data_IF_028854650368
#
_entry.id   IF_028854650368
#
_cell.length_a   1.000
_cell.length_b   1.000
_cell.length_c   1.000
_cell.angle_alpha   90.00
_cell.angle_beta   90.00
_cell.angle_gamma   90.00
#
_symmetry.space_group_name_H-M   'P 1'
#
loop_
_entity.id
_entity.type
_entity.pdbx_description
1 polymer ?
#
# COMPACT_ATOMS: atom_id res chain seq x y z
N UNK A 1 -21.56 12.47 10.20
CA UNK A 1 -22.11 11.33 8.93
C UNK A 1 -21.17 10.39 8.35
N UNK A 2 -20.34 11.39 7.05
CA UNK A 2 -19.14 10.62 6.13
C UNK A 2 -18.13 10.19 6.75
N UNK A 3 -17.55 10.27 7.66
CA UNK A 3 -16.57 9.59 7.79
C UNK A 3 -16.54 7.72 8.33
N UNK A 4 -18.18 7.52 8.98
CA UNK A 4 -18.51 6.52 9.61
C UNK A 4 -19.21 5.89 7.68
N UNK A 5 -19.70 6.39 6.75
CA UNK A 5 -19.84 5.66 5.75
C UNK A 5 -17.98 5.57 4.89
N UNK A 6 -17.55 6.39 4.76
CA UNK A 6 -16.46 5.95 4.31
C UNK A 6 -15.57 4.67 4.69
N UNK A 7 -15.79 5.10 6.77
CA UNK A 7 -15.05 3.30 7.21
C UNK A 7 -15.72 2.23 6.81
N UNK A 8 -17.24 2.32 6.76
CA UNK A 8 -17.67 0.99 6.15
C UNK A 8 -18.24 0.78 4.95
N UNK A 9 -17.71 1.53 3.74
CA UNK A 9 -16.81 1.20 2.61
C UNK A 9 -15.55 0.73 2.50
N UNK A 10 -14.94 1.14 2.96
CA UNK A 10 -13.29 0.51 3.21
C UNK A 10 -13.45 -0.63 4.07
N UNK A 11 -13.71 -1.34 4.73
CA UNK A 11 -13.82 -2.06 5.39
C UNK A 11 -14.77 -3.48 4.52
N UNK A 12 -15.39 -2.79 3.51
CA UNK A 12 -16.74 -3.62 3.63
C UNK A 12 -15.87 -4.24 2.49
N UNK A 13 -15.07 -3.45 1.45
CA UNK A 13 -14.55 -3.61 0.48
C UNK A 13 -13.12 -4.67 0.82
N UNK A 14 -12.30 -4.89 1.85
CA UNK A 14 -11.81 -5.83 2.28
C UNK A 14 -12.07 -6.52 2.60
N UNK A 15 -13.29 -6.55 3.27
CA UNK A 15 -13.82 -8.01 3.46
C UNK A 15 -14.18 -8.75 2.48
N UNK A 16 -14.60 -8.29 1.62
CA UNK A 16 -15.32 -8.89 -0.05
C UNK A 16 -13.88 -9.73 -0.56
N UNK A 17 -12.71 -8.96 -0.56
CA UNK A 17 -11.44 -9.23 -0.90
C UNK A 17 -10.81 -10.21 -0.31
N UNK A 18 -11.00 -10.03 0.65
CA UNK A 18 -9.72 -10.67 2.14
C UNK A 18 -9.68 -12.25 1.56
N UNK A 19 -11.26 -12.87 2.26
CA UNK A 19 -11.64 -14.18 2.20
C UNK A 19 -11.39 -14.75 0.54
N UNK A 20 -11.67 -14.33 -0.44
CA UNK A 20 -11.40 -15.05 -1.99
C UNK A 20 -9.34 -15.08 -2.58
N UNK A 21 -9.24 -14.02 -1.55
CA UNK A 21 -7.60 -13.53 -1.99
C UNK A 21 -7.26 -14.88 -1.35
N UNK A 22 -7.43 -14.98 -0.21
CA UNK A 22 -6.86 -15.71 0.50
C UNK A 22 -7.39 -17.14 0.72
N UNK A 23 -8.31 -17.86 -0.67
CA UNK A 23 -8.55 -18.98 -0.66
C UNK A 23 -8.02 -19.37 -2.27
N UNK A 24 -8.03 -18.19 -2.87
CA UNK A 24 -6.68 -18.08 -4.60
C UNK A 24 -5.17 -18.39 -4.04
N UNK A 25 -4.64 -17.97 -2.75
CA UNK A 25 -3.31 -17.81 -2.36
C UNK A 25 -3.20 -19.66 -1.61
N UNK A 26 -4.08 -20.09 -0.79
CA UNK A 26 -4.30 -21.55 -0.66
C UNK A 26 -4.19 -22.36 -1.50
N UNK A 27 -5.20 -22.17 -2.45
CA UNK A 27 -4.62 -22.88 -3.80
C UNK A 27 -3.89 -22.92 -4.67
N UNK A 28 -3.64 -22.05 -4.65
CA UNK A 28 -1.93 -22.07 -5.34
C UNK A 28 -0.73 -22.82 -4.82
N UNK A 29 -0.85 -22.37 -3.35
CA UNK A 29 -0.36 -23.29 -2.40
C UNK A 29 0.28 -24.48 -2.23
N UNK A 30 -1.31 -25.05 -2.36
CA UNK A 30 -1.44 -26.90 -2.56
C UNK A 30 -0.74 -27.44 -3.89
N UNK A 31 -1.31 -26.62 -4.54
CA UNK A 31 -0.98 -26.73 -6.38
C UNK A 31 0.74 -27.00 -6.01
N UNK A 32 1.18 -25.77 -6.01
CA UNK A 32 2.45 -26.04 -6.11
C UNK A 32 3.15 -26.72 -5.01
N UNK A 33 2.87 -27.07 -3.89
CA UNK A 33 3.51 -28.15 -2.87
C UNK A 33 2.99 -29.53 -3.53
N UNK A 34 2.19 -29.83 -4.14
CA UNK A 34 2.16 -30.81 -4.84
C UNK A 34 3.10 -31.16 -6.11
N UNK A 35 3.05 -30.28 -6.58
CA UNK A 35 4.36 -30.03 -8.04
C UNK A 35 6.01 -30.10 -7.11
N UNK A 36 6.31 -29.78 -6.55
CA UNK A 36 7.35 -29.69 -5.47
C UNK A 36 7.86 -31.15 -5.26
N UNK A 37 6.56 -31.80 -4.54
CA UNK A 37 5.87 -33.38 -3.94
C UNK A 37 7.34 -34.54 -5.18
N UNK A 38 5.98 -33.94 -6.03
CA UNK A 38 6.38 -34.84 -7.20
C UNK A 38 7.35 -34.81 -7.86
N UNK A 39 8.33 -33.39 -8.19
CA UNK A 39 9.67 -33.24 -8.58
C UNK A 39 10.84 -34.44 -7.56
N UNK A 40 10.08 -34.35 -6.01
CA UNK A 40 10.89 -35.19 -5.42
C UNK A 40 12.38 -34.65 -4.56
N UNK A 41 11.92 -33.61 -4.54
CA UNK A 41 13.49 -32.13 -4.16
C UNK A 41 12.84 -32.27 -2.17
N UNK A 42 14.24 -33.17 -1.77
CA UNK A 42 14.61 -33.33 -0.08
C UNK A 42 13.97 -32.07 0.68
N UNK A 43 13.53 -31.32 0.54
CA UNK A 43 12.99 -30.08 0.99
C UNK A 43 12.22 -29.44 0.74
N UNK A 44 11.19 -30.05 0.31
CA UNK A 44 9.64 -29.74 0.27
C UNK A 44 9.24 -28.78 1.36
N UNK A 45 8.94 -28.62 2.34
CA UNK A 45 8.85 -27.99 3.55
C UNK A 45 9.15 -26.75 3.58
N UNK A 46 10.39 -26.61 3.48
CA UNK A 46 11.05 -25.61 3.10
C UNK A 46 11.36 -24.47 2.20
N UNK A 47 11.16 -25.18 0.97
CA UNK A 47 10.65 -23.96 -0.23
C UNK A 47 9.34 -23.51 -0.36
N UNK A 48 8.48 -24.77 0.39
CA UNK A 48 7.09 -24.28 0.44
C UNK A 48 6.99 -22.78 1.35
N UNK A 49 7.25 -22.76 2.89
CA UNK A 49 7.64 -21.78 3.56
C UNK A 49 8.50 -20.25 3.04
N UNK A 50 9.29 -20.62 2.47
CA UNK A 50 9.71 -19.85 1.97
C UNK A 50 8.83 -18.97 0.35
N UNK A 51 8.27 -19.87 0.08
CA UNK A 51 7.62 -18.87 -1.02
C UNK A 51 6.16 -18.74 -0.56
N UNK A 52 5.47 -19.34 0.93
CA UNK A 52 4.72 -18.82 1.65
C UNK A 52 4.94 -16.92 2.23
N UNK A 53 6.39 -17.31 2.92
CA UNK A 53 6.51 -16.45 3.33
C UNK A 53 7.24 -14.72 2.58
N UNK A 54 7.65 -15.29 1.41
CA UNK A 54 8.44 -14.11 0.34
C UNK A 54 7.12 -13.38 -0.62
N UNK A 55 6.18 -13.94 -0.70
CA UNK A 55 5.18 -14.13 -2.22
C UNK A 55 3.64 -14.34 -1.29
N UNK A 56 3.28 -15.39 -0.83
CA UNK A 56 1.64 -15.32 -0.60
C UNK A 56 1.40 -14.09 0.52
N UNK A 57 2.15 -14.48 1.35
CA UNK A 57 1.78 -13.36 2.74
C UNK A 57 2.19 -12.00 2.14
N UNK A 58 2.54 -11.84 1.89
CA UNK A 58 2.48 -9.98 1.39
C UNK A 58 1.68 -9.73 0.40
N UNK A 59 0.59 -10.78 -0.39
CA UNK A 59 -0.68 -10.25 -1.01
C UNK A 59 -1.42 -10.46 -0.30
N UNK A 60 -1.43 -10.64 0.93
CA UNK A 60 -2.82 -10.42 1.56
C UNK A 60 -2.87 -9.06 2.26
N UNK A 61 -2.42 -8.07 1.74
CA UNK A 61 -2.63 -6.59 2.11
C UNK A 61 -2.35 -5.93 0.62
N UNK A 62 -3.47 -5.32 0.31
CA UNK A 62 -4.17 -4.12 -0.94
C UNK A 62 -2.45 -2.95 -0.78
N UNK A 63 -1.91 -2.78 0.11
CA UNK A 63 -0.98 -1.98 -0.29
C UNK A 63 0.34 -2.36 -1.57
N UNK A 64 0.95 -1.56 -1.93
CA UNK A 64 1.47 -2.24 -3.26
C UNK A 64 1.48 -3.50 -4.44
N UNK A 65 0.06 -3.15 -4.65
CA UNK A 65 -0.82 -3.73 -5.46
C UNK A 65 0.29 -4.27 -6.60
N UNK A 66 0.31 -3.09 -7.52
CA UNK A 66 0.97 -2.91 -9.30
C UNK A 66 2.66 -3.42 -9.00
N UNK A 67 3.44 -3.16 -7.77
CA UNK A 67 4.44 -3.89 -7.83
C UNK A 67 4.23 -5.24 -7.33
N UNK A 68 3.08 -6.02 -6.60
CA UNK A 68 3.04 -7.24 -6.31
C UNK A 68 2.69 -8.06 -7.56
N UNK A 69 1.62 -7.54 -8.53
CA UNK A 69 1.12 -7.82 -10.10
C UNK A 69 2.31 -7.94 -10.69
N UNK A 70 3.68 -7.38 -10.63
CA UNK A 70 4.31 -7.44 -11.21
C UNK A 70 5.60 -8.29 -11.18
N UNK A 71 5.80 -8.27 -9.65
CA UNK A 71 6.26 -9.68 -8.65
C UNK A 71 5.74 -11.12 -9.06
N UNK A 72 4.17 -11.18 -9.07
CA UNK A 72 3.84 -12.24 -9.31
C UNK A 72 3.99 -12.52 -11.20
N UNK A 73 3.68 -11.62 -12.00
CA UNK A 73 4.13 -12.09 -13.29
C UNK A 73 5.72 -12.73 -13.43
N UNK A 74 6.80 -12.07 -12.62
CA UNK A 74 7.92 -12.36 -12.95
C UNK A 74 7.98 -14.08 -12.62
N UNK A 75 7.66 -14.19 -11.74
CA UNK A 75 7.14 -15.58 -10.66
C UNK A 75 6.70 -16.72 -11.76
N UNK A 76 5.44 -16.05 -12.51
CA UNK A 76 4.89 -16.97 -13.29
C UNK A 76 6.34 -16.87 -14.50
N UNK A 77 6.72 -16.24 -15.13
CA UNK A 77 7.73 -16.37 -15.98
C UNK A 77 9.12 -17.49 -15.82
N UNK A 78 8.90 -17.24 -14.01
CA UNK A 78 10.25 -18.49 -13.78
C UNK A 78 9.96 -19.33 -13.94
N UNK A 79 8.49 -19.69 -12.98
CA UNK A 79 8.38 -21.12 -13.14
C UNK A 79 7.92 -22.12 -14.29
N UNK A 80 7.70 -21.45 -15.45
CA UNK A 80 7.41 -21.48 -16.35
C UNK A 80 8.78 -22.05 -17.40
N UNK A 81 9.63 -21.22 -16.70
CA UNK A 81 11.24 -21.44 -17.59
C UNK A 81 11.99 -22.77 -16.96
N UNK A 82 11.87 -23.05 -15.49
CA UNK A 82 12.49 -24.00 -14.44
C UNK A 82 11.72 -25.28 -15.17
N UNK A 83 10.14 -25.23 -15.31
CA UNK A 83 9.33 -26.30 -15.56
C UNK A 83 9.90 -26.78 -16.74
N UNK A 84 10.16 -25.85 -17.40
CA UNK A 84 10.43 -25.78 -19.53
C UNK A 84 11.79 -27.13 -19.21
N UNK A 85 12.83 -26.61 -18.31
CA UNK A 85 14.19 -26.77 -18.21
C UNK A 85 14.09 -28.61 -17.73
N UNK A 86 12.86 -28.08 -16.93
CA UNK A 86 13.12 -30.14 -16.36
C UNK A 86 12.23 -30.54 -17.52
N UNK A 87 11.31 -30.51 -18.08
CA UNK A 87 10.80 -31.04 -19.65
C UNK A 87 11.44 -31.20 -20.57
N UNK A 88 12.15 -30.79 -20.95
CA UNK A 88 13.16 -30.78 -21.87
C UNK A 88 14.60 -30.81 -21.30
N UNK A 89 14.96 -30.99 -20.04
CA UNK A 89 16.69 -31.84 -19.72
C UNK A 89 16.12 -33.53 -19.47
N UNK A 90 16.23 -34.23 -20.41
CA UNK A 90 15.45 -35.78 -20.02
C UNK A 90 16.65 -36.38 -18.93
N UNK A 91 18.03 -35.87 -18.70
CA UNK A 91 18.77 -36.53 -18.45
C UNK A 91 18.97 -35.59 -16.64
N UNK A 92 18.54 -34.69 -16.34
CA UNK A 92 17.80 -34.39 -15.27
C UNK A 92 16.27 -34.97 -14.37
N UNK A 93 15.02 -35.09 -15.39
CA UNK A 93 14.37 -36.09 -14.99
C UNK A 93 14.95 -37.38 -14.75
N UNK A 94 15.46 -37.88 -15.65
CA UNK A 94 15.85 -39.74 -15.51
C UNK A 94 17.23 -39.82 -13.93
N UNK A 95 17.73 -38.82 -13.83
CA UNK A 95 18.38 -38.33 -12.56
C UNK A 95 17.39 -38.97 -11.50
N UNK A 96 16.75 -37.94 -11.56
CA UNK A 96 15.57 -37.66 -10.10
C UNK A 96 15.05 -39.26 -10.54
N UNK A 97 14.47 -39.58 -11.37
CA UNK A 97 13.68 -41.24 -11.63
C UNK A 97 14.69 -42.57 -11.17
N UNK A 98 15.91 -42.41 -11.15
CA UNK A 98 17.02 -43.17 -10.91
C UNK A 98 17.60 -43.72 -9.49
N UNK A 99 16.90 -42.58 -8.76
CA UNK A 99 16.99 -42.42 -7.11
C UNK A 99 15.48 -43.58 -6.89
N UNK A 100 14.24 -43.41 -7.60
CA UNK A 100 13.48 -44.57 -7.59
C UNK A 100 13.10 -45.90 -8.52
N UNK A 101 13.75 -46.13 -9.49
CA UNK A 101 13.86 -47.63 -10.24
C UNK A 101 15.17 -48.14 -10.31
N UNK A 102 15.44 -48.96 -9.17
CA UNK A 102 16.39 -50.33 -9.22
C UNK A 102 15.51 -51.36 -10.23
N UNK A 103 15.13 -50.80 -11.74
CA UNK A 103 14.19 -51.79 -12.31
C UNK A 103 15.25 -52.32 -13.22
N UNK A 104 15.25 -53.95 -13.71
CA UNK A 104 16.60 -54.44 -15.05
C UNK A 104 16.11 -54.67 -16.00
N UNK A 105 14.79 -54.24 -16.41
CA UNK A 105 14.40 -54.22 -17.95
C UNK A 105 14.42 -53.25 -18.48
N UNK A 106 14.94 -52.92 -19.80
CA UNK A 106 15.24 -51.92 -20.72
C UNK A 106 13.74 -51.31 -21.16
N UNK A 107 12.71 -51.95 -21.33
CA UNK A 107 11.57 -51.89 -22.68
C UNK A 107 10.02 -50.84 -21.60
N UNK A 108 10.49 -51.05 -20.24
CA UNK A 108 9.61 -50.46 -19.31
C UNK A 108 9.99 -49.01 -19.02
N UNK A 109 11.15 -49.04 -18.99
CA UNK A 109 11.51 -47.36 -18.47
C UNK A 109 11.23 -46.28 -19.82
N UNK A 110 10.41 -46.52 -21.03
CA UNK A 110 10.11 -45.19 -21.69
C UNK A 110 9.27 -45.05 -21.45
N UNK A 111 8.02 -46.00 -21.28
CA UNK A 111 6.58 -45.89 -21.18
C UNK A 111 6.66 -45.33 -19.85
N UNK A 112 7.42 -45.15 -18.52
CA UNK A 112 7.34 -44.61 -17.31
C UNK A 112 7.66 -43.67 -18.08
N UNK A 113 8.97 -43.21 -18.06
CA UNK A 113 9.27 -41.11 -18.27
C UNK A 113 8.25 -41.02 -18.79
N UNK A 114 8.07 -41.61 -20.17
CA UNK A 114 6.94 -40.42 -20.86
C UNK A 114 5.58 -39.92 -19.97
N UNK A 115 5.20 -41.45 -19.19
CA UNK A 115 4.14 -41.11 -18.14
C UNK A 115 4.32 -40.17 -17.67
N UNK A 116 5.59 -39.66 -16.78
CA UNK A 116 6.44 -38.77 -15.71
C UNK A 116 6.27 -37.43 -16.25
N UNK A 117 6.61 -37.48 -17.90
CA UNK A 117 6.44 -36.08 -18.12
C UNK A 117 5.10 -35.80 -18.42
N UNK A 118 4.00 -36.48 -18.94
CA UNK A 118 2.66 -36.14 -18.85
C UNK A 118 2.12 -35.70 -17.97
N UNK A 119 2.24 -36.24 -16.25
CA UNK A 119 2.18 -35.75 -15.03
C UNK A 119 3.23 -34.52 -14.77
N UNK A 120 3.91 -34.50 -15.11
CA UNK A 120 4.75 -33.01 -14.94
C UNK A 120 4.15 -31.99 -15.54
N UNK A 121 3.28 -32.28 -16.89
CA UNK A 121 3.02 -31.23 -17.89
C UNK A 121 1.39 -30.88 -17.06
N UNK A 122 0.90 -31.92 -16.36
CA UNK A 122 -0.30 -32.03 -16.13
C UNK A 122 -0.27 -30.86 -14.76
N UNK A 123 0.31 -31.22 -13.72
CA UNK A 123 0.72 -30.43 -12.64
C UNK A 123 1.65 -29.09 -13.00
N UNK A 124 2.50 -28.41 -13.87
CA UNK A 124 2.73 -27.83 -14.59
C UNK A 124 1.33 -26.60 -14.90
N UNK A 125 0.15 -26.99 -15.77
CA UNK A 125 -0.84 -26.56 -16.38
C UNK A 125 -1.71 -26.23 -15.47
N UNK A 126 -2.28 -26.80 -14.25
CA UNK A 126 -2.58 -26.70 -13.00
C UNK A 126 -2.67 -25.07 -12.64
N UNK A 127 -0.68 -25.25 -12.02
CA UNK A 127 -0.07 -24.28 -10.95
C UNK A 127 -0.07 -23.32 -11.89
N UNK A 128 -0.34 -22.89 -13.32
CA UNK A 128 0.24 -21.56 -14.43
C UNK A 128 -1.53 -20.80 -14.33
N UNK A 129 -2.86 -22.04 -14.51
CA UNK A 129 -3.67 -21.59 -14.20
C UNK A 129 -4.31 -21.02 -12.29
N UNK A 130 -3.71 -21.73 -11.90
CA UNK A 130 -3.67 -21.12 -10.44
C UNK A 130 -2.79 -19.77 -10.25
N UNK A 131 -1.81 -19.48 -10.65
CA UNK A 131 -1.19 -18.28 -11.20
C UNK A 131 -2.18 -16.99 -11.87
N UNK A 132 -2.53 -17.48 -13.37
CA UNK A 132 -3.46 -16.51 -13.65
C UNK A 132 -4.59 -16.07 -13.02
N UNK A 133 -5.50 -16.89 -12.63
CA UNK A 133 -6.16 -17.05 -11.26
C UNK A 133 -6.64 -15.86 -10.15
N UNK A 134 -5.08 -15.48 -9.81
CA UNK A 134 -4.55 -14.94 -8.76
C UNK A 134 -4.60 -13.31 -9.28
N UNK A 135 -3.54 -13.68 -10.57
CA UNK A 135 -3.08 -12.21 -11.23
C UNK A 135 -4.35 -11.81 -11.69
N UNK A 136 -4.93 -12.22 -12.18
CA UNK A 136 -6.33 -11.64 -12.66
C UNK A 136 -7.19 -10.74 -11.44
N UNK A 137 -7.22 -11.47 -10.33
CA UNK A 137 -8.21 -11.57 -9.22
C UNK A 137 -7.05 -9.78 -9.00
N UNK A 138 -5.98 -9.88 -8.56
CA UNK A 138 -5.29 -8.91 -7.99
C UNK A 138 -5.44 -7.56 -8.96
N UNK A 139 -5.36 -7.85 -10.64
CA UNK A 139 -5.85 -7.00 -11.62
C UNK A 139 -6.92 -6.41 -10.93
N UNK A 140 -8.39 -7.33 -10.90
CA UNK A 140 -9.62 -6.97 -10.53
C UNK A 140 -9.72 -5.91 -9.37
N UNK A 141 -8.96 -6.15 -8.60
CA UNK A 141 -8.92 -5.30 -7.06
C UNK A 141 -8.20 -3.92 -7.34
N UNK A 142 -7.17 -4.56 -7.95
CA UNK A 142 -6.12 -2.63 -8.61
C UNK A 142 -7.21 -1.75 -9.31
N UNK A 143 -7.92 -2.50 -10.35
CA UNK A 143 -8.68 -1.56 -11.03
C UNK A 143 -9.69 -0.87 -10.06
N UNK A 144 -10.36 -1.59 -9.45
CA UNK A 144 -11.59 -0.76 -8.64
C UNK A 144 -11.02 0.13 -7.79
N UNK A 145 -9.68 -0.19 -6.94
CA UNK A 145 -9.42 0.99 -6.24
C UNK A 145 -9.31 2.36 -7.02
N UNK A 146 -8.13 1.84 -8.51
CA UNK A 146 -8.00 3.20 -9.44
C UNK A 146 -9.49 3.74 -9.98
N UNK A 147 -10.21 3.35 -10.06
CA UNK A 147 -11.69 3.52 -10.40
C UNK A 147 -12.64 4.14 -9.84
N UNK A 148 -12.29 4.06 -8.20
CA UNK A 148 -13.27 5.03 -6.77
C UNK A 148 -11.84 5.74 -6.72
N UNK A 149 -10.90 6.08 -7.04
CA UNK A 149 -9.77 7.13 -6.65
C UNK A 149 -9.97 8.08 -7.97
N UNK A 150 -10.38 7.32 -9.38
CA UNK A 150 -10.35 8.56 -10.36
C UNK A 150 -12.05 9.27 -10.34
N UNK A 151 -12.90 8.53 -9.86
CA UNK A 151 -13.87 9.34 -9.39
C UNK A 151 -14.36 10.56 -8.32
N UNK A 152 -13.61 10.23 -7.32
CA UNK A 152 -13.07 10.88 -6.12
C UNK A 152 -12.45 12.10 -6.84
N UNK A 153 -11.44 12.06 -7.72
CA UNK A 153 -10.38 13.04 -8.08
C UNK A 153 -11.60 14.12 -8.85
N UNK A 154 -12.37 13.92 -9.95
CA UNK A 154 -12.99 14.52 -10.45
C UNK A 154 -13.88 15.19 -9.27
N UNK A 155 -14.66 14.27 -8.40
CA UNK A 155 -15.69 15.38 -7.28
C UNK A 155 -14.79 16.36 -6.60
N UNK A 156 -13.61 16.25 -6.23
CA UNK A 156 -12.94 17.12 -6.18
C UNK A 156 -12.36 18.28 -6.68
N UNK A 157 -12.56 17.67 -8.42
CA UNK A 157 -12.23 19.15 -9.17
C UNK A 157 -13.68 20.06 -9.39
N UNK A 158 -14.46 19.50 -9.52
CA UNK A 158 -16.22 19.54 -9.72
C UNK A 158 -16.36 20.51 -8.72
N UNK A 159 -16.56 20.03 -7.47
CA UNK A 159 -16.94 20.82 -6.26
C UNK A 159 -16.57 22.38 -5.57
N UNK A 160 -16.33 23.49 -6.42
CA UNK A 160 -15.92 24.71 -6.30
C UNK A 160 -17.35 25.13 -5.45
N UNK A 161 -16.59 26.39 -4.78
CA UNK A 161 -17.45 27.34 -4.07
C UNK A 161 -17.44 26.55 -2.69
N UNK A 162 -17.91 27.50 -2.14
CA UNK A 162 -18.56 27.08 0.10
C UNK A 162 -19.36 26.38 -0.07
N UNK A 163 -20.27 26.46 -0.49
CA UNK A 163 -21.84 25.23 -0.28
C UNK A 163 -20.87 23.85 -0.69
N UNK A 164 -19.84 23.25 -1.53
CA UNK A 164 -19.44 22.09 -1.81
C UNK A 164 -17.90 21.81 -0.38
N UNK A 165 -17.99 22.39 0.07
CA UNK A 165 -16.78 22.07 1.01
C UNK A 165 -17.05 20.96 2.13
N UNK A 166 -18.30 20.20 2.27
CA UNK A 166 -17.97 18.85 2.92
C UNK A 166 -17.77 17.89 1.89
N UNK A 167 -18.63 18.46 0.63
CA UNK A 167 -18.25 17.14 -0.87
C UNK A 167 -16.67 16.87 -0.81
N UNK A 168 -16.09 18.17 -0.83
CA UNK A 168 -14.47 18.48 -0.85
C UNK A 168 -13.53 17.60 -0.02
N UNK A 169 -14.14 17.60 1.39
CA UNK A 169 -13.78 17.54 2.49
C UNK A 169 -13.89 15.68 2.71
N UNK A 170 -15.28 15.41 2.04
CA UNK A 170 -15.14 13.83 2.47
C UNK A 170 -14.54 12.79 1.70
N UNK A 171 -14.93 13.60 -0.30
CA UNK A 171 -13.34 12.91 -1.25
C UNK A 171 -12.03 12.83 -0.78
N UNK A 172 -11.82 14.10 -0.23
CA UNK A 172 -10.51 14.23 0.39
C UNK A 172 -9.42 13.11 1.13
N UNK A 173 -10.80 12.62 2.80
CA UNK A 173 -10.39 11.70 3.36
C UNK A 173 -10.23 10.61 2.76
N UNK A 174 -11.65 10.52 1.86
CA UNK A 174 -11.70 9.32 1.31
C UNK A 174 -10.40 8.69 0.38
N UNK A 175 -10.16 9.32 -0.61
CA UNK A 175 -8.67 8.99 -1.87
C UNK A 175 -7.56 9.15 -0.50
N UNK A 176 -7.18 9.71 0.79
CA UNK A 176 -6.10 9.10 1.27
C UNK A 176 -6.34 7.83 2.17
N UNK A 177 -7.86 7.16 2.59
CA UNK A 177 -8.10 6.20 2.54
C UNK A 177 -8.07 5.02 1.95
N UNK A 178 -7.76 5.56 0.81
CA UNK A 178 -8.03 4.48 -0.43
C UNK A 178 -6.47 4.46 -1.14
N UNK A 179 -5.26 5.65 -0.80
CA UNK A 179 -4.01 5.81 -1.24
C UNK A 179 -3.26 4.60 -0.43
N UNK A 180 -3.98 4.59 0.84
CA UNK A 180 -3.22 4.13 1.99
C UNK A 180 -4.01 3.05 2.80
N UNK A 181 -4.55 2.32 2.04
CA UNK A 181 -5.43 1.12 2.64
C UNK A 181 -5.27 0.38 3.75
N UNK A 182 -3.94 -0.16 3.49
CA UNK A 182 -3.39 -0.80 5.05
C UNK A 182 -3.00 -0.05 5.72
N UNK A 183 -2.30 1.10 5.35
CA UNK A 183 -0.79 1.65 5.77
C UNK A 183 -1.24 2.61 7.18
N UNK A 184 -2.52 2.73 6.63
CA UNK A 184 -3.54 4.27 7.71
C UNK A 184 -4.73 3.70 7.84
N UNK A 185 -5.30 4.33 9.30
CA UNK A 185 -6.64 3.83 9.62
C UNK A 185 -7.58 4.77 10.06
N UNK A 186 -8.72 5.12 9.46
CA UNK A 186 -9.24 6.45 9.60
C UNK A 186 -9.89 6.49 11.14
N UNK A 187 -9.80 7.45 12.18
CA UNK A 187 -10.73 7.13 13.26
C UNK A 187 -12.00 8.21 13.43
N UNK A 188 -12.57 7.52 14.19
CA UNK A 188 -14.49 8.02 14.56
C UNK A 188 -14.15 9.14 14.92
N UNK A 189 -13.44 9.67 16.37
CA UNK A 189 -12.90 10.58 17.30
C UNK A 189 -12.21 11.55 16.42
N UNK A 190 -13.45 12.59 15.71
CA UNK A 190 -13.44 13.97 14.84
C UNK A 190 -13.19 14.91 15.78
N UNK A 191 -13.68 14.87 17.09
CA UNK A 191 -13.54 16.27 18.32
C UNK A 191 -12.51 16.08 19.33
N UNK A 192 -11.43 16.61 19.86
CA UNK A 192 -11.11 16.66 20.80
C UNK A 192 -12.15 17.43 21.93
N UNK A 193 -13.10 16.35 23.10
CA UNK A 193 -13.93 17.38 23.45
C UNK A 193 -13.75 18.15 24.64
N UNK A 194 -12.39 17.94 24.99
CA UNK A 194 -12.23 18.68 26.12
C UNK A 194 -11.88 20.26 25.89
N UNK A 195 -11.41 20.30 24.14
CA UNK A 195 -11.21 21.58 23.70
C UNK A 195 -12.30 21.66 22.70
N UNK A 196 -13.43 21.26 22.19
CA UNK A 196 -14.16 21.45 21.40
C UNK A 196 -13.58 21.92 19.62
N UNK A 197 -12.82 21.03 19.65
CA UNK A 197 -11.47 21.23 18.42
C UNK A 197 -12.16 20.10 16.98
N UNK A 198 -12.66 20.40 16.67
CA UNK A 198 -13.48 19.65 15.24
C UNK A 198 -12.35 19.38 14.11
N UNK A 199 -12.07 18.32 14.13
CA UNK A 199 -11.01 17.56 12.60
C UNK A 199 -11.41 17.45 11.57
N UNK A 200 -11.16 17.28 10.28
CA UNK A 200 -11.90 17.17 9.16
C UNK A 200 -11.89 15.23 9.10
N UNK A 201 -10.59 15.04 9.28
CA UNK A 201 -10.00 13.59 9.60
C UNK A 201 -8.62 13.23 10.21
N UNK A 202 -8.98 11.99 11.01
CA UNK A 202 -7.88 11.86 11.89
C UNK A 202 -7.48 10.68 11.02
N UNK A 203 -6.54 10.11 10.95
CA UNK A 203 -5.84 8.50 11.15
C UNK A 203 -4.57 8.18 11.46
N UNK A 204 -4.95 6.97 11.84
CA UNK A 204 -3.84 6.22 12.83
C UNK A 204 -2.88 5.52 11.81
N UNK A 205 -1.30 6.06 12.25
CA UNK A 205 -0.42 5.38 10.94
C UNK A 205 0.01 3.71 12.12
N UNK A 206 -0.05 2.87 10.97
CA UNK A 206 0.54 1.69 11.32
C UNK A 206 2.03 1.63 11.67
N UNK A 207 1.90 0.69 12.83
CA UNK A 207 3.93 -0.12 12.50
C UNK A 207 4.61 -0.20 11.84
N UNK A 208 3.40 -1.26 10.70
CA UNK A 208 4.53 -1.17 9.32
C UNK A 208 4.58 -0.41 8.39
N UNK A 209 4.14 1.17 8.55
CA UNK A 209 4.09 1.94 7.32
C UNK A 209 5.65 2.28 7.07
N UNK A 210 5.87 1.58 6.07
CA UNK A 210 7.13 1.55 5.33
C UNK A 210 8.36 2.43 6.11
N UNK A 211 7.48 3.95 6.22
CA UNK A 211 7.91 4.92 6.36
C UNK A 211 8.89 5.49 8.12
N UNK A 212 7.81 5.14 8.55
CA UNK A 212 8.23 4.85 9.99
C UNK A 212 8.89 3.85 10.54
N UNK A 213 10.84 4.70 10.79
CA UNK A 213 11.60 3.82 11.45
C UNK A 213 13.04 3.49 10.55
N UNK A 214 12.79 3.76 9.01
CA UNK A 214 13.97 3.14 8.44
C UNK A 214 15.05 4.56 8.72
N UNK A 215 15.87 4.02 9.14
CA UNK A 215 17.27 4.46 9.47
C UNK A 215 18.42 6.10 8.99
N UNK A 216 17.52 6.08 7.51
CA UNK A 216 17.34 7.21 6.99
C UNK A 216 16.68 8.54 6.81
N UNK A 217 15.43 8.09 7.28
CA UNK A 217 14.41 9.18 7.53
C UNK A 217 14.12 9.04 8.84
N UNK A 218 14.22 10.61 10.16
CA UNK A 218 13.97 10.71 10.95
C UNK A 218 12.51 10.95 11.29
N UNK A 219 11.32 11.11 9.99
CA UNK A 219 9.90 11.38 10.71
C UNK A 219 8.97 10.32 11.21
N UNK A 220 9.26 10.30 12.38
CA UNK A 220 8.22 9.64 13.07
C UNK A 220 7.00 10.29 13.50
N UNK A 221 5.77 10.09 12.36
CA UNK A 221 4.78 10.27 13.21
C UNK A 221 3.65 9.22 13.57
N UNK A 222 3.05 9.13 14.13
CA UNK A 222 1.73 8.16 14.68
C UNK A 222 0.38 8.47 14.41
N UNK A 223 0.48 9.60 13.90
CA UNK A 223 -1.24 10.11 13.31
C UNK A 223 -0.61 10.88 12.26
N UNK A 224 -1.55 11.16 11.25
CA UNK A 224 -2.15 11.79 10.18
C UNK A 224 -3.47 12.95 10.82
N UNK A 225 -3.32 14.32 10.67
CA UNK A 225 -4.38 14.88 10.83
C UNK A 225 -4.55 16.01 9.60
N UNK A 226 -5.85 15.83 8.85
CA UNK A 226 -5.87 16.56 7.52
C UNK A 226 -7.29 17.27 8.36
N UNK A 227 -7.26 18.82 7.66
CA UNK A 227 -8.07 19.89 7.72
C UNK A 227 -8.15 20.35 5.70
N UNK A 228 -9.48 20.01 5.55
CA UNK A 228 -9.70 20.45 4.22
C UNK A 228 -10.59 21.55 3.87
N UNK A 229 -9.81 22.62 3.44
CA UNK A 229 -10.09 24.14 3.08
C UNK A 229 -10.28 24.26 1.86
N UNK A 230 -11.74 24.01 1.34
CA UNK A 230 -12.01 24.40 0.15
C UNK A 230 -12.06 25.75 -0.42
N UNK A 231 -10.99 26.31 -0.53
CA UNK A 231 -10.73 27.78 -1.07
C UNK A 231 -9.83 28.03 -1.95
N UNK A 232 -9.80 29.04 -2.79
CA UNK A 232 -7.90 29.50 -2.92
C UNK A 232 -7.20 29.61 -2.40
N UNK A 233 -7.41 31.11 -1.43
CA UNK A 233 -6.26 31.19 -0.27
C UNK A 233 -6.89 31.01 0.92
N UNK A 234 -5.64 30.74 1.38
CA UNK A 234 -5.56 29.90 3.74
C UNK A 234 -5.50 31.55 3.96
N UNK A 235 -6.22 31.43 4.97
CA UNK A 235 -5.88 32.55 6.02
C UNK A 235 -5.09 32.09 7.70
N UNK A 236 -4.85 33.19 8.13
CA UNK A 236 -3.85 32.89 9.43
C UNK A 236 -4.42 32.14 10.17
N UNK A 237 -5.83 32.32 10.72
CA UNK A 237 -6.90 31.41 11.27
C UNK A 237 -6.85 29.95 10.91
N UNK A 238 -6.40 29.63 9.51
CA UNK A 238 -6.43 28.07 8.98
C UNK A 238 -4.66 27.22 9.88
N UNK A 239 -4.33 27.99 9.86
CA UNK A 239 -2.82 27.98 10.46
C UNK A 239 -2.78 27.73 11.68
N UNK A 240 -3.71 28.29 12.23
CA UNK A 240 -3.88 28.76 14.03
C UNK A 240 -4.47 27.66 14.39
N UNK A 241 -5.69 26.87 13.72
CA UNK A 241 -6.54 25.11 13.82
C UNK A 241 -6.00 24.38 14.05
N UNK A 242 -4.37 24.33 13.36
CA UNK A 242 -4.11 23.05 13.15
C UNK A 242 -2.73 23.03 14.26
N UNK A 243 -2.32 24.61 14.64
CA UNK A 243 -1.32 24.69 15.65
C UNK A 243 -1.62 24.15 16.76
N UNK A 244 -3.04 24.65 17.06
CA UNK A 244 -3.52 24.23 18.44
C UNK A 244 -3.57 22.90 18.47
N UNK A 245 -4.06 22.09 17.39
CA UNK A 245 -3.87 20.51 17.23
C UNK A 245 -2.43 19.93 17.92
N UNK A 246 -1.62 20.93 17.72
CA UNK A 246 -0.24 20.56 18.16
C UNK A 246 0.05 20.78 19.21
N UNK A 247 -0.20 21.95 19.98
CA UNK A 247 -0.48 22.41 21.08
C UNK A 247 -0.97 21.31 22.27
N UNK A 248 -1.69 20.83 21.85
CA UNK A 248 -2.65 19.54 22.59
C UNK A 248 -2.31 18.17 22.32
N UNK A 249 -1.44 17.90 21.67
CA UNK A 249 -0.44 16.66 21.76
C UNK A 249 0.73 17.03 23.19
N UNK A 250 1.06 17.86 23.34
CA UNK A 250 1.73 18.45 24.38
C UNK A 250 0.47 18.26 26.15
N UNK A 251 -0.50 18.09 25.64
CA UNK A 251 -1.35 17.64 27.10
C UNK A 251 -1.65 16.17 27.18
N UNK A 252 -2.30 15.64 25.77
CA UNK A 252 -2.87 14.30 25.64
C UNK A 252 -2.02 13.59 24.97
N UNK A 253 -1.82 12.46 26.01
CA UNK A 253 -1.31 11.24 24.91
C UNK A 253 -1.93 10.70 23.57
N UNK A 254 -3.21 11.08 23.41
CA UNK A 254 -4.08 10.18 22.09
C UNK A 254 -2.75 10.29 20.80
N UNK A 255 -1.74 11.77 20.34
CA UNK A 255 -1.46 12.30 19.57
C UNK A 255 -0.02 12.35 19.81
N UNK A 256 0.96 11.36 19.93
CA UNK A 256 2.24 11.42 19.50
C UNK A 256 3.18 11.49 18.49
N UNK A 257 3.40 12.93 17.97
CA UNK A 257 3.69 13.68 16.79
C UNK A 257 2.92 13.99 15.70
N UNK A 258 2.01 14.05 15.81
CA UNK A 258 0.53 14.54 14.16
C UNK A 258 2.17 14.90 12.94
N UNK A 259 1.53 14.11 12.19
CA UNK A 259 1.58 14.91 10.37
C UNK A 259 0.46 15.39 10.51
N UNK A 260 0.39 17.14 10.01
CA UNK A 260 -0.67 17.69 9.83
C UNK A 260 -0.92 18.58 8.19
N UNK A 261 -1.83 17.66 7.79
CA UNK A 261 -2.03 18.16 6.31
C UNK A 261 -2.90 19.02 6.35
N UNK A 262 -2.78 20.15 5.54
CA UNK A 262 -3.83 21.36 5.51
C UNK A 262 -4.00 21.04 3.86
N UNK A 263 -5.19 20.38 3.21
CA UNK A 263 -5.18 20.50 1.75
C UNK A 263 -6.09 21.85 1.67
N UNK A 264 -5.88 22.04 0.14
CA UNK A 264 -6.37 23.49 -0.50
C UNK A 264 -6.99 22.92 -1.52
N UNK A 265 -7.28 23.97 -2.68
CA UNK A 265 -6.91 24.32 -3.65
C UNK A 265 -6.07 23.84 -4.75
N UNK A 266 -4.93 25.52 -3.71
CA UNK A 266 -4.12 25.61 -4.23
C UNK A 266 -3.15 26.15 -3.08
N UNK A 267 -1.88 25.68 -3.20
CA UNK A 267 -0.84 25.31 -2.20
C UNK A 267 -0.42 27.01 -1.74
N UNK A 268 0.22 27.76 -1.16
CA UNK A 268 0.82 28.65 -0.68
C UNK A 268 1.89 28.47 -1.63
N UNK A 269 2.34 30.10 -2.16
CA UNK A 269 3.80 30.06 -2.54
C UNK A 269 4.74 30.11 -1.34
N UNK A 270 6.32 29.98 -1.56
CA UNK A 270 7.22 30.06 -0.41
C UNK A 270 7.14 32.14 -0.05
N UNK A 271 6.53 32.52 -0.64
CA UNK A 271 6.40 34.32 -0.53
C UNK A 271 5.17 34.22 0.37
N UNK A 272 3.98 33.80 0.18
CA UNK A 272 3.00 33.94 0.85
C UNK A 272 3.27 33.86 2.52
N UNK A 273 2.64 35.02 3.07
CA UNK A 273 2.57 35.24 4.89
C UNK A 273 1.97 33.60 5.56
N UNK A 274 1.05 33.07 5.05
CA UNK A 274 0.96 32.07 5.55
C UNK A 274 2.04 30.60 5.98
N UNK A 275 2.39 30.56 4.63
CA UNK A 275 4.14 30.14 4.38
C UNK A 275 4.95 29.99 5.04
N UNK A 276 5.32 31.59 5.34
CA UNK A 276 6.34 32.47 6.27
C UNK A 276 6.22 31.96 7.81
N UNK A 277 4.26 31.97 8.04
CA UNK A 277 4.46 31.99 9.13
C UNK A 277 4.25 30.71 9.70
N UNK A 278 3.95 29.84 8.87
CA UNK A 278 4.16 28.22 9.08
C UNK A 278 6.21 28.01 9.71
N UNK A 279 6.80 27.63 8.68
CA UNK A 279 8.18 27.53 8.76
C UNK A 279 8.52 28.31 10.16
N UNK A 280 8.17 29.75 10.47
CA UNK A 280 8.18 30.25 11.45
C UNK A 280 7.71 29.35 13.32
N UNK A 281 6.90 28.88 12.83
CA UNK A 281 6.26 28.06 14.03
C UNK A 281 7.06 26.54 14.09
N UNK A 282 7.66 25.87 12.60
CA UNK A 282 7.98 24.88 13.03
C UNK A 282 9.47 25.42 13.79
N UNK A 283 10.27 26.61 13.37
CA UNK A 283 11.42 26.60 13.93
C UNK A 283 11.44 26.28 15.08
N UNK A 284 10.43 27.45 16.29
CA UNK A 284 10.04 27.50 17.50
C UNK A 284 10.01 26.13 18.14
N UNK A 285 9.89 25.18 17.82
CA UNK A 285 9.57 23.98 18.27
C UNK A 285 10.67 22.75 17.87
N UNK A 286 11.43 22.86 17.55
CA UNK A 286 12.63 21.73 17.36
C UNK A 286 13.17 21.53 18.43
N UNK A 287 13.39 21.40 19.59
CA UNK A 287 13.72 20.66 20.83
C UNK A 287 12.52 19.79 20.98
N UNK A 288 11.08 19.74 20.87
CA UNK A 288 10.40 18.88 21.83
C UNK A 288 9.67 18.26 20.66
N UNK A 289 10.12 17.68 19.77
CA UNK A 289 9.31 17.06 18.73
C UNK A 289 9.13 18.21 17.46
N UNK A 290 9.62 17.81 16.12
CA UNK A 290 8.83 18.43 15.53
C UNK A 290 7.18 18.93 14.92
N UNK A 291 7.20 19.78 15.38
CA UNK A 291 5.47 20.00 14.36
C UNK A 291 5.65 19.67 12.83
N UNK A 292 5.20 19.16 12.30
CA UNK A 292 5.18 18.74 10.61
C UNK A 292 3.84 19.33 9.99
N UNK A 293 3.95 20.18 9.46
CA UNK A 293 2.34 21.07 8.83
C UNK A 293 2.83 20.95 7.53
N UNK A 294 2.01 20.09 6.40
CA UNK A 294 2.33 20.49 4.73
C UNK A 294 0.82 21.09 4.62
N UNK A 295 1.54 21.47 3.46
CA UNK A 295 0.00 22.49 2.67
C UNK A 295 0.32 21.20 1.34
N UNK A 296 -1.27 20.67 1.56
CA UNK A 296 -1.08 19.71 -0.34
C UNK A 296 -2.14 21.05 -0.90
N UNK A 297 -2.06 20.92 -2.37
CA UNK A 297 -3.28 21.30 -3.27
C UNK A 297 -3.74 20.48 -3.78
N UNK A 298 -5.23 20.70 -4.35
CA UNK A 298 -5.42 18.97 -5.17
C UNK A 298 -4.41 18.83 -6.34
N UNK A 299 -3.86 19.32 -6.82
CA UNK A 299 -2.25 19.01 -7.84
C UNK A 299 -1.70 17.72 -7.25
N UNK A 300 -1.43 18.20 -5.17
CA UNK A 300 -0.21 17.53 -5.51
C UNK A 300 -1.26 15.96 -4.88
N UNK A 301 -3.04 16.27 -4.54
CA UNK A 301 -3.37 14.95 -4.47
C UNK A 301 -3.80 14.16 -5.81
N UNK A 302 -3.68 14.64 -7.14
CA UNK A 302 -3.93 14.33 -8.54
C UNK A 302 -2.84 13.75 -8.91
N UNK A 303 -1.62 13.96 -7.98
CA UNK A 303 -0.03 13.54 -8.41
C UNK A 303 0.20 12.28 -7.68
N UNK A 304 -0.27 11.89 -6.51
CA UNK A 304 -0.50 11.00 -5.45
C UNK A 304 -1.33 9.89 -5.86
N UNK A 305 -2.69 9.71 -7.26
CA UNK A 305 -3.29 9.55 -7.66
C UNK A 305 -2.58 8.99 -9.02
N UNK A 306 -1.75 9.67 -10.13
CA UNK A 306 -0.98 9.35 -11.04
C UNK A 306 0.12 8.11 -10.44
N UNK A 307 0.65 8.45 -9.32
CA UNK A 307 1.87 7.85 -8.68
C UNK A 307 1.48 6.63 -8.72
N UNK A 308 0.23 6.15 -7.95
CA UNK A 308 -0.33 4.61 -7.78
C UNK A 308 -0.98 4.17 -9.25
N UNK A 309 -0.88 5.10 -10.10
CA UNK A 309 -1.43 4.27 -11.23
C UNK A 309 -0.21 3.86 -11.95
N UNK A 310 0.66 4.43 -11.75
CA UNK A 310 2.29 4.07 -12.18
C UNK A 310 3.14 3.25 -11.70
N UNK A 311 2.41 2.74 -10.61
CA UNK A 311 3.63 1.66 -9.82
C UNK A 311 4.65 2.28 -8.74
N UNK A 312 4.14 3.77 -8.41
CA UNK A 312 5.24 4.30 -7.81
C UNK A 312 4.22 4.93 -6.13
N UNK A 313 5.52 4.72 -5.22
CA UNK A 313 4.73 4.94 -3.58
C UNK A 313 4.29 6.62 -3.95
N UNK A 314 2.54 6.99 -3.75
CA UNK A 314 2.24 7.66 -3.70
C UNK A 314 2.31 8.81 -2.18
N UNK A 315 2.77 8.41 -1.14
CA UNK A 315 4.04 8.76 -0.57
C UNK A 315 5.30 10.10 -0.43
N UNK A 316 5.48 9.63 -1.87
CA UNK A 316 6.93 10.40 -2.24
C UNK A 316 6.63 12.05 -1.97
N UNK A 317 5.55 12.09 -2.53
CA UNK A 317 4.56 13.23 -3.09
C UNK A 317 4.71 14.28 -1.60
N UNK A 318 4.77 13.76 -0.37
CA UNK A 318 4.75 14.00 0.96
C UNK A 318 6.14 13.75 1.62
N UNK A 319 6.89 13.34 1.30
CA UNK A 319 8.11 12.75 1.73
C UNK A 319 8.71 13.83 0.98
N UNK A 320 8.85 14.39 -0.32
CA UNK A 320 9.84 15.38 -0.77
C UNK A 320 9.95 17.00 -0.24
N UNK A 321 8.11 17.24 0.58
CA UNK A 321 7.60 18.15 0.87
C UNK A 321 8.45 18.81 2.68
N UNK A 322 8.67 17.05 3.03
CA UNK A 322 9.05 16.83 4.26
C UNK A 322 10.36 16.91 4.54
N UNK A 323 11.53 16.57 3.07
CA UNK A 323 12.50 17.09 3.01
C UNK A 323 12.96 18.50 2.49
N UNK A 324 12.35 18.85 1.93
CA UNK A 324 12.34 20.69 2.19
C UNK A 324 12.32 21.18 3.29
N UNK A 325 11.40 21.30 4.25
CA UNK A 325 11.39 21.42 5.55
C UNK A 325 12.81 20.82 6.27
N UNK A 326 13.09 19.74 6.08
CA UNK A 326 14.57 19.07 6.73
C UNK A 326 15.53 20.34 6.24
N UNK A 327 15.73 20.45 5.23
CA UNK A 327 16.82 21.40 4.70
C UNK A 327 16.77 22.34 5.17
N UNK A 328 15.79 23.08 5.13
CA UNK A 328 15.71 24.38 6.57
C UNK A 328 15.69 24.38 7.85
N UNK A 329 16.14 22.97 7.75
CA UNK A 329 16.40 23.41 9.69
C UNK A 329 17.96 23.14 9.56
N UNK A 330 18.61 22.24 8.61
CA UNK A 330 19.80 22.25 8.73
C UNK A 330 20.70 23.43 8.21
N UNK A 331 20.13 24.64 8.10
CA UNK A 331 20.61 25.61 8.24
C UNK A 331 21.88 25.56 9.73
N UNK A 332 23.73 26.13 8.17
CA UNK A 332 24.65 25.39 9.19
C UNK A 332 24.74 27.16 10.01
N UNK A 333 25.06 26.44 11.19
CA UNK A 333 25.77 28.17 11.95
C UNK A 333 26.72 29.04 11.68
#
# INVERSE_FOLDING_TARGET
>A
MGSRLILERIKEFKNSYEAELSFKCQSFKEVYGRLIEFIGIEMISQRIMEKEEEFLQPLLSLNGLPDKIYKLNNLKMHLENEILQLTTNSEIAYKTYHHISTCPNNYNCLEELQKYHNDLRAHKNELLVRLEELLEFLNLINSQILAQLSSLEEKIKKSRGRENAYVFQDAVIEILSWLFIDEIKLLQTKEIDEFRLRRDGVFEVKDNFYYIGNRNNFINFSHIIVECKNIIELKYKHLMQVYAYTLLNKVTPFFRSPLCLIVTRIKPSEDNIIYKMRNKLLEGNQDKGPMLTLFLSIEDISQMIISRKNDCDPFLILIEQLNQIRRQWQVPE
#
